data_IF_937413548505
#
_entry.id   IF_937413548505
#
_cell.length_a   1.000
_cell.length_b   1.000
_cell.length_c   1.000
_cell.angle_alpha   90.00
_cell.angle_beta   90.00
_cell.angle_gamma   90.00
#
_symmetry.space_group_name_H-M   'P 1'
#
loop_
_entity.id
_entity.type
_entity.pdbx_description
1 polymer ?
#
# COMPACT_ATOMS: atom_id res chain seq x y z
N UNK A 1 -10.83 -2.78 22.01
CA UNK A 1 -9.15 -2.56 22.07
C UNK A 1 -9.38 -1.12 22.13
N UNK A 2 -9.37 0.12 22.17
CA UNK A 2 -8.83 1.71 21.90
C UNK A 2 -7.45 1.64 21.55
N UNK A 3 -7.13 1.28 20.30
CA UNK A 3 -5.63 2.01 20.02
C UNK A 3 -5.32 3.14 20.27
N UNK A 4 -3.91 3.77 21.30
CA UNK A 4 -3.91 4.75 21.54
C UNK A 4 -3.47 5.63 20.58
N UNK A 5 -4.27 6.99 20.01
CA UNK A 5 -4.13 7.87 19.38
C UNK A 5 -2.61 8.50 19.23
N UNK A 6 -1.68 8.31 20.13
CA UNK A 6 -0.31 8.59 20.40
C UNK A 6 0.52 7.49 18.97
N UNK A 7 0.03 6.16 18.07
CA UNK A 7 0.66 5.24 17.64
C UNK A 7 0.39 6.02 16.23
N UNK A 8 -0.46 6.87 15.80
CA UNK A 8 -1.16 7.13 14.99
C UNK A 8 0.24 8.01 14.07
N UNK A 9 0.18 9.35 15.22
CA UNK A 9 1.52 9.95 14.92
C UNK A 9 2.87 9.75 14.48
N UNK A 10 3.47 8.36 14.56
CA UNK A 10 4.60 8.44 14.78
C UNK A 10 5.08 7.20 13.29
N UNK A 11 3.87 7.57 12.11
CA UNK A 11 4.10 6.49 11.01
C UNK A 11 3.48 7.69 10.13
N UNK A 12 3.56 8.78 10.47
CA UNK A 12 3.49 9.64 8.85
C UNK A 12 4.01 10.88 9.37
N UNK A 13 5.18 11.46 8.46
CA UNK A 13 6.02 12.69 8.42
C UNK A 13 5.68 13.36 7.54
N UNK A 14 5.40 14.62 8.10
CA UNK A 14 4.87 15.40 6.82
C UNK A 14 6.37 16.49 6.85
N UNK A 15 7.01 16.69 5.75
CA UNK A 15 7.73 17.71 6.26
C UNK A 15 7.76 18.63 5.40
N UNK A 16 8.71 19.89 6.14
CA UNK A 16 8.51 21.51 5.85
C UNK A 16 7.04 21.94 5.50
N UNK A 17 6.80 21.38 7.44
CA UNK A 17 5.56 21.26 8.05
C UNK A 17 4.39 22.93 7.82
N UNK A 18 5.27 24.19 7.81
CA UNK A 18 4.89 24.93 7.55
C UNK A 18 5.02 25.29 6.16
N UNK A 19 5.02 25.02 4.96
CA UNK A 19 4.83 25.21 3.71
C UNK A 19 3.34 24.36 2.94
N UNK A 20 2.58 23.37 4.34
CA UNK A 20 1.47 22.86 4.10
C UNK A 20 0.25 23.81 3.97
N UNK A 21 -0.77 23.88 2.80
CA UNK A 21 -2.23 24.67 3.23
C UNK A 21 -2.87 24.10 4.34
N UNK A 22 -3.47 24.31 5.39
CA UNK A 22 -4.33 23.44 6.08
C UNK A 22 -5.01 22.69 5.57
N UNK A 23 -5.59 22.99 4.55
CA UNK A 23 -6.91 22.28 4.36
C UNK A 23 -6.24 21.03 3.27
N UNK A 24 -5.41 21.21 2.89
CA UNK A 24 -4.60 20.07 1.90
C UNK A 24 -4.01 19.49 2.85
N UNK A 25 -2.99 20.02 4.06
CA UNK A 25 -2.66 19.07 5.20
C UNK A 25 -3.80 17.74 5.54
N UNK A 26 -4.93 18.76 6.24
CA UNK A 26 -5.73 17.75 6.62
C UNK A 26 -6.33 16.74 6.20
N UNK A 27 -6.55 17.52 4.76
CA UNK A 27 -7.03 16.12 3.52
C UNK A 27 -5.71 14.75 3.74
N UNK A 28 -4.65 15.10 3.59
CA UNK A 28 -3.86 14.38 3.38
C UNK A 28 -3.78 13.30 4.41
N UNK A 29 -3.94 14.16 6.11
CA UNK A 29 -3.65 13.22 7.00
C UNK A 29 -4.93 12.35 7.50
N UNK A 30 -5.78 12.99 6.71
CA UNK A 30 -6.98 12.16 7.13
C UNK A 30 -7.56 11.10 5.93
N UNK A 31 -7.17 11.07 4.52
CA UNK A 31 -6.84 9.97 3.44
C UNK A 31 -5.65 9.30 3.65
N UNK A 32 -4.67 9.69 4.27
CA UNK A 32 -3.61 8.55 4.09
C UNK A 32 -3.63 7.92 5.95
N UNK A 33 -3.88 6.82 5.81
CA UNK A 33 -3.69 5.98 7.08
C UNK A 33 -2.90 4.56 6.79
N UNK A 34 -2.17 4.47 8.15
CA UNK A 34 -1.55 3.25 8.18
C UNK A 34 -2.03 2.17 9.60
N UNK A 35 -2.35 1.35 9.41
CA UNK A 35 -2.59 0.33 10.58
C UNK A 35 -1.37 -0.51 10.91
N UNK A 36 -0.72 -0.54 11.34
CA UNK A 36 0.13 -1.17 12.15
C UNK A 36 -0.49 -2.86 12.49
N UNK A 37 0.41 -3.88 12.46
CA UNK A 37 -0.11 -5.46 13.00
C UNK A 37 -1.19 -5.70 12.23
N UNK A 38 -1.75 -4.89 11.02
CA UNK A 38 -3.36 -5.30 10.15
C UNK A 38 -3.51 -6.83 10.06
N UNK A 39 -2.47 -7.36 9.89
CA UNK A 39 -2.47 -9.28 9.51
C UNK A 39 -1.64 -9.71 10.69
N UNK A 40 -1.97 -10.67 11.34
CA UNK A 40 -1.02 -11.81 12.03
C UNK A 40 0.12 -12.37 11.37
N UNK A 41 1.12 -12.64 11.97
CA UNK A 41 2.11 -14.04 11.22
C UNK A 41 1.59 -15.01 10.65
N UNK A 42 0.21 -15.63 11.06
CA UNK A 42 -0.13 -17.01 10.55
C UNK A 42 -0.88 -16.50 8.97
N UNK A 43 -1.78 -14.92 9.36
CA UNK A 43 -2.22 -15.18 8.09
C UNK A 43 -0.71 -14.25 7.17
N UNK A 44 0.06 -13.74 7.47
CA UNK A 44 1.44 -13.35 6.15
C UNK A 44 1.54 -14.80 5.75
N UNK A 45 1.86 -15.51 7.50
CA UNK A 45 1.97 -17.23 6.22
C UNK A 45 1.25 -17.33 5.67
N UNK A 46 -0.13 -17.43 5.53
CA UNK A 46 -0.75 -17.98 4.63
C UNK A 46 -1.20 -17.74 3.31
N UNK A 47 -0.77 -16.08 2.93
CA UNK A 47 -0.97 -15.37 2.23
C UNK A 47 0.72 -15.87 1.56
N UNK A 48 1.90 -16.06 1.97
CA UNK A 48 3.03 -16.17 1.23
C UNK A 48 2.92 -17.66 0.37
N UNK A 49 2.34 -18.36 1.45
CA UNK A 49 2.04 -20.21 1.13
C UNK A 49 1.38 -20.37 -0.49
N UNK A 50 0.51 -19.10 -0.12
CA UNK A 50 -0.31 -19.08 -1.54
C UNK A 50 0.12 -18.85 -2.35
N UNK A 51 0.85 -17.27 -2.18
CA UNK A 51 1.60 -16.79 -3.59
C UNK A 51 2.63 -16.72 -3.65
N UNK A 52 3.74 -17.39 -2.99
CA UNK A 52 4.93 -17.61 -3.46
C UNK A 52 5.23 -18.83 -4.51
N UNK A 53 4.30 -20.11 -4.84
CA UNK A 53 4.94 -20.90 -5.74
C UNK A 53 4.40 -20.56 -7.07
N UNK A 54 3.96 -19.20 -7.09
CA UNK A 54 3.41 -18.80 -8.35
C UNK A 54 4.94 -17.40 -8.56
N UNK A 55 5.20 -16.69 -7.92
CA UNK A 55 5.97 -15.65 -7.56
C UNK A 55 7.15 -15.81 -8.37
N UNK A 56 7.94 -17.12 -7.24
CA UNK A 56 9.31 -17.42 -7.40
C UNK A 56 9.42 -17.72 -8.95
N UNK A 57 8.38 -18.61 -9.69
CA UNK A 57 8.31 -18.91 -11.23
C UNK A 57 8.73 -17.84 -12.03
N UNK A 58 8.40 -16.24 -11.43
CA UNK A 58 8.69 -14.82 -12.24
C UNK A 58 9.95 -14.68 -11.92
N UNK A 59 10.62 -13.78 -13.53
CA UNK A 59 11.96 -12.97 -12.87
C UNK A 59 11.71 -12.25 -13.08
N UNK A 60 12.52 -11.38 -12.04
CA UNK A 60 12.53 -9.71 -11.70
C UNK A 60 12.73 -9.35 -13.23
N UNK A 61 11.89 -8.19 -13.43
CA UNK A 61 11.89 -7.32 -14.68
C UNK A 61 13.00 -6.08 -13.83
N UNK A 62 13.69 -5.40 -14.97
CA UNK A 62 14.33 -4.34 -14.97
C UNK A 62 13.32 -3.04 -14.85
N UNK A 63 12.74 -3.10 -15.54
CA UNK A 63 11.59 -1.87 -16.17
C UNK A 63 10.11 -2.61 -16.48
N UNK A 64 9.12 -1.81 -15.83
CA UNK A 64 7.80 -1.25 -16.52
C UNK A 64 7.91 -0.77 -17.82
N UNK A 65 7.09 -0.67 -18.89
CA UNK A 65 6.89 0.52 -19.67
C UNK A 65 7.05 2.24 -19.71
N UNK A 66 5.98 2.13 -18.42
CA UNK A 66 5.95 3.41 -17.99
C UNK A 66 7.54 3.93 -17.03
N UNK A 67 8.18 3.30 -16.82
CA UNK A 67 9.68 2.87 -15.98
C UNK A 67 9.06 3.53 -14.76
N UNK A 68 7.55 2.93 -14.62
CA UNK A 68 7.54 3.51 -12.76
C UNK A 68 7.98 2.35 -11.45
N UNK A 69 8.42 0.86 -12.02
CA UNK A 69 9.14 0.21 -11.54
C UNK A 69 9.54 -0.73 -11.48
N UNK A 70 11.22 -0.65 -10.84
CA UNK A 70 12.35 -1.58 -10.81
C UNK A 70 12.56 -2.36 -10.09
N UNK A 71 13.29 -3.28 -10.56
CA UNK A 71 13.76 -4.92 -9.98
C UNK A 71 12.59 -5.86 -9.17
N UNK A 72 11.09 -5.79 -9.87
CA UNK A 72 9.87 -6.27 -9.30
C UNK A 72 10.15 -7.56 -10.45
N UNK A 73 8.64 -8.28 -9.81
CA UNK A 73 7.89 -9.02 -10.22
C UNK A 73 6.26 -8.94 -9.86
N UNK A 74 5.40 -9.26 -10.89
CA UNK A 74 4.15 -8.89 -10.25
C UNK A 74 3.09 -10.02 -10.92
N UNK A 75 1.86 -9.89 -10.41
CA UNK A 75 1.03 -10.83 -10.90
C UNK A 75 -0.58 -10.35 -10.33
N UNK A 76 -1.92 -10.84 -11.18
CA UNK A 76 -2.93 -10.25 -10.36
C UNK A 76 -3.73 -12.36 -10.32
N UNK A 77 -4.61 -11.64 -8.83
CA UNK A 77 -5.18 -12.64 -8.28
C UNK A 77 -6.45 -12.53 -7.94
N UNK A 78 -7.71 -13.41 -8.62
CA UNK A 78 -8.61 -13.19 -8.33
C UNK A 78 -9.21 -14.49 -7.27
N UNK A 79 -8.58 -15.83 -7.34
CA UNK A 79 -8.94 -16.94 -6.53
C UNK A 79 -8.25 -16.97 -5.56
N UNK A 80 -8.89 -16.84 -3.77
CA UNK A 80 -8.05 -16.96 -2.72
C UNK A 80 -8.47 -18.13 -2.31
N UNK A 81 -7.51 -18.98 -1.35
CA UNK A 81 -8.10 -19.65 -0.35
C UNK A 81 -9.42 -19.30 0.21
N UNK A 82 -10.00 -20.44 0.96
CA UNK A 82 -11.04 -19.70 1.75
C UNK A 82 -10.41 -19.10 3.56
N UNK A 83 -9.21 -19.20 3.36
CA UNK A 83 -8.16 -18.66 4.63
C UNK A 83 -7.98 -17.25 4.46
N UNK A 84 -6.98 -17.03 3.31
CA UNK A 84 -7.00 -15.45 2.75
C UNK A 84 -7.93 -15.20 2.10
N UNK A 85 -9.25 -15.19 1.83
CA UNK A 85 -10.08 -14.31 1.14
C UNK A 85 -11.03 -13.99 2.40
N UNK A 86 -11.24 -14.29 3.68
CA UNK A 86 -11.07 -13.89 4.96
C UNK A 86 -10.39 -12.44 5.21
N UNK A 87 -9.20 -13.01 4.72
CA UNK A 87 -7.85 -11.15 4.88
C UNK A 87 -8.39 -10.51 3.81
N UNK A 88 -8.38 -11.07 2.65
CA UNK A 88 -8.80 -10.10 1.60
C UNK A 88 -10.26 -9.14 1.55
N UNK A 89 -11.01 -9.96 2.53
CA UNK A 89 -12.68 -9.58 2.57
C UNK A 89 -12.50 -8.26 3.87
N UNK A 90 -11.34 -8.68 4.56
CA UNK A 90 -11.08 -7.61 5.93
C UNK A 90 -10.45 -6.51 5.68
N UNK A 91 -10.01 -6.67 4.48
CA UNK A 91 -8.72 -5.25 3.78
C UNK A 91 -9.63 -5.11 2.93
N UNK A 92 -10.71 -5.46 2.35
CA UNK A 92 -12.09 -4.63 1.32
C UNK A 92 -12.77 -3.82 2.83
N UNK A 93 -13.13 -4.22 4.02
CA UNK A 93 -14.26 -4.03 4.72
C UNK A 93 -14.03 -2.78 5.63
N UNK A 94 -12.64 -2.75 5.68
CA UNK A 94 -11.36 -1.75 6.74
C UNK A 94 -11.50 -0.37 5.70
N UNK A 95 -11.09 -1.10 4.39
CA UNK A 95 -11.06 -0.04 3.71
C UNK A 95 -11.49 1.25 3.08
N UNK A 96 -12.97 0.34 2.41
CA UNK A 96 -13.97 0.67 1.16
C UNK A 96 -15.09 0.88 1.90
N UNK A 97 -16.06 1.80 1.46
CA UNK A 97 -17.96 1.93 2.04
C UNK A 97 -18.35 0.64 1.54
N UNK A 98 -19.09 0.41 2.28
CA UNK A 98 -20.24 -0.75 1.90
C UNK A 98 -20.88 -0.71 0.95
N UNK A 99 -20.73 -1.66 0.22
CA UNK A 99 -21.42 -1.47 -1.17
C UNK A 99 -20.33 -1.24 -2.32
N UNK A 100 -19.14 -0.64 -2.47
CA UNK A 100 -18.53 -0.27 -3.41
C UNK A 100 -17.67 -1.53 -4.33
N UNK A 101 -17.57 -0.97 -5.44
CA UNK A 101 -17.33 -1.99 -6.69
C UNK A 101 -15.59 -1.74 -6.49
N UNK A 102 -15.04 -3.12 -6.16
CA UNK A 102 -13.76 -3.86 -6.22
C UNK A 102 -13.47 -4.28 -7.49
N UNK A 103 -12.14 -3.80 -7.85
CA UNK A 103 -11.23 -4.48 -9.49
C UNK A 103 -11.12 -6.51 -9.20
N UNK A 104 -11.81 -7.07 -9.57
CA UNK A 104 -11.66 -8.02 -9.69
C UNK A 104 -10.77 -9.45 -9.58
N UNK A 105 -9.34 -8.68 -9.54
CA UNK A 105 -8.31 -9.16 -9.62
C UNK A 105 -7.49 -8.23 -8.56
N UNK A 106 -6.81 -8.96 -7.52
CA UNK A 106 -6.06 -8.54 -6.33
C UNK A 106 -4.07 -8.23 -6.61
N UNK A 107 -3.74 -6.80 -7.23
CA UNK A 107 -2.57 -7.34 -7.42
C UNK A 107 -1.41 -7.52 -6.33
N UNK A 108 -0.77 -8.45 -6.84
CA UNK A 108 0.63 -9.18 -5.69
C UNK A 108 1.80 -8.50 -6.66
N UNK A 109 2.50 -7.68 -5.75
CA UNK A 109 3.78 -7.03 -6.25
C UNK A 109 4.73 -7.41 -5.26
N UNK A 110 5.87 -7.81 -5.81
CA UNK A 110 7.35 -8.64 -4.88
C UNK A 110 8.17 -7.81 -5.12
N UNK A 111 8.78 -6.74 -4.59
CA UNK A 111 9.93 -6.03 -4.96
C UNK A 111 11.42 -6.56 -4.17
N UNK A 112 12.51 -6.84 -5.25
CA UNK A 112 13.61 -6.86 -4.94
C UNK A 112 13.99 -6.14 -3.70
N UNK A 113 15.14 -6.84 -2.92
CA UNK A 113 15.53 -5.63 -2.23
C UNK A 113 16.91 -4.68 -2.80
N UNK A 114 16.62 -4.32 -3.82
CA UNK A 114 16.93 -3.31 -4.52
C UNK A 114 16.15 -2.79 -5.24
N UNK A 115 15.12 -3.00 -5.15
CA UNK A 115 13.61 -2.52 -5.84
C UNK A 115 13.30 -1.51 -5.47
N UNK A 116 12.63 -0.68 -6.03
CA UNK A 116 12.01 0.78 -5.95
C UNK A 116 10.89 0.62 -7.38
N UNK A 117 10.34 1.69 -6.55
CA UNK A 117 8.55 2.00 -6.59
C UNK A 117 9.05 3.76 -7.22
N UNK A 118 8.88 4.10 -8.35
CA UNK A 118 9.74 5.59 -8.45
C UNK A 118 8.50 6.26 -8.34
N UNK A 119 8.19 8.04 -7.94
CA UNK A 119 6.93 8.66 -7.79
C UNK A 119 6.64 8.62 -9.26
N UNK A 120 5.43 7.72 -9.36
CA UNK A 120 3.81 7.82 -10.20
C UNK A 120 2.45 8.11 -9.51
N UNK A 121 1.28 8.36 -10.08
CA UNK A 121 0.42 8.71 -9.89
C UNK A 121 -0.35 7.37 -10.62
N UNK A 122 -1.17 6.62 -10.09
CA UNK A 122 -2.01 5.46 -10.34
C UNK A 122 -3.06 6.22 -11.43
N UNK A 123 -2.91 4.83 -12.64
CA UNK A 123 -3.96 5.55 -13.82
C UNK A 123 -5.75 5.05 -13.14
N UNK A 124 -6.00 6.86 -13.44
CA UNK A 124 -7.60 6.77 -13.24
C UNK A 124 -8.17 6.13 -13.80
N UNK A 125 -7.98 5.94 -14.84
CA UNK A 125 -8.61 4.97 -15.76
C UNK A 125 -8.91 3.24 -15.02
N UNK A 126 -7.99 2.90 -14.06
CA UNK A 126 -7.88 1.33 -13.96
C UNK A 126 -7.91 1.61 -12.69
N UNK A 127 -7.80 3.03 -11.47
CA UNK A 127 -7.57 2.77 -9.82
C UNK A 127 -9.38 3.91 -10.00
N UNK A 128 -9.42 3.45 -8.63
CA UNK A 128 -10.91 4.01 -7.79
C UNK A 128 -10.37 5.31 -7.21
N UNK A 129 -10.95 5.88 -6.31
CA UNK A 129 -10.87 6.74 -5.47
C UNK A 129 -10.28 6.21 -4.45
N UNK A 130 -10.24 4.97 -4.13
CA UNK A 130 -9.03 4.13 -2.69
C UNK A 130 -7.70 3.41 -3.54
N UNK A 131 -7.28 3.22 -2.93
CA UNK A 131 -6.17 2.35 -2.92
C UNK A 131 -5.51 2.25 -1.38
N UNK A 132 -5.76 0.55 -1.18
CA UNK A 132 -5.13 -0.13 -0.10
C UNK A 132 -4.46 -1.44 -0.44
N UNK A 133 -3.41 -1.69 0.27
CA UNK A 133 -2.54 -2.49 0.25
C UNK A 133 -1.98 -2.84 1.63
N UNK A 134 -1.45 -4.35 1.25
CA UNK A 134 -0.62 -5.17 2.86
C UNK A 134 0.47 -5.27 2.72
N UNK A 135 1.35 -4.67 3.68
CA UNK A 135 2.87 -5.48 2.98
C UNK A 135 3.73 -6.47 3.85
N UNK A 136 3.73 -7.25 3.30
CA UNK A 136 4.85 -8.74 3.91
C UNK A 136 5.80 -8.36 3.77
N UNK A 137 6.55 -9.56 4.66
CA UNK A 137 8.13 -9.62 4.59
C UNK A 137 9.09 -8.62 4.98
N UNK A 138 9.09 -7.42 4.40
CA UNK A 138 10.34 -6.39 4.99
C UNK A 138 9.00 -5.37 5.25
N UNK A 139 9.82 -4.09 5.82
CA UNK A 139 9.17 -2.29 6.26
C UNK A 139 9.30 -1.73 5.05
N UNK A 140 8.62 -1.14 5.14
CA UNK A 140 9.54 -0.21 3.60
C UNK A 140 8.91 1.47 4.23
N UNK A 141 8.83 2.23 3.68
CA UNK A 141 8.78 3.98 2.90
C UNK A 141 8.04 4.30 2.11
N UNK A 142 6.66 4.86 2.11
CA UNK A 142 5.65 5.33 0.93
C UNK A 142 5.83 6.89 0.93
N UNK A 143 6.69 7.55 -0.34
CA UNK A 143 6.93 8.89 0.08
C UNK A 143 5.88 9.20 -0.51
N UNK A 144 4.99 10.45 -0.46
CA UNK A 144 4.07 11.19 -1.64
C UNK A 144 4.72 12.62 -1.68
N UNK A 145 4.68 12.49 -3.08
CA UNK A 145 4.90 14.21 -3.49
C UNK A 145 3.74 15.46 -3.87
N UNK A 146 3.49 16.16 -3.83
CA UNK A 146 2.72 16.84 -4.75
C UNK A 146 3.08 17.19 -6.28
N UNK A 147 2.37 16.98 -6.91
CA UNK A 147 2.79 17.05 -8.24
C UNK A 147 3.20 18.20 -8.85
N UNK A 148 3.13 19.40 -8.45
CA UNK A 148 3.45 20.81 -8.69
C UNK A 148 4.78 21.32 -7.99
N UNK A 149 4.59 20.66 -6.47
CA UNK A 149 5.52 20.90 -5.49
C UNK A 149 6.16 20.53 -4.95
N UNK A 150 6.88 19.37 -6.00
CA UNK A 150 7.63 17.74 -5.55
C UNK A 150 8.48 18.19 -4.59
N UNK A 151 9.45 19.43 -4.29
CA UNK A 151 10.36 19.04 -3.29
C UNK A 151 9.83 19.89 -1.84
N UNK A 152 8.70 20.44 -2.02
CA UNK A 152 8.27 21.41 -0.82
C UNK A 152 7.26 20.62 0.11
N UNK A 153 6.40 20.22 -0.36
CA UNK A 153 5.29 19.30 -0.10
C UNK A 153 5.30 17.89 -0.29
N UNK A 154 6.15 17.05 0.60
CA UNK A 154 6.26 15.67 0.86
C UNK A 154 5.76 15.48 1.99
N UNK A 155 5.32 14.23 2.18
CA UNK A 155 4.58 13.23 3.00
C UNK A 155 5.57 11.55 3.33
N UNK A 156 5.75 11.09 4.16
CA UNK A 156 6.66 10.12 4.38
C UNK A 156 5.32 8.55 5.53
N UNK A 157 5.10 7.99 4.67
CA UNK A 157 4.56 6.57 5.38
C UNK A 157 5.79 5.70 5.63
N UNK A 158 5.33 5.32 6.98
CA UNK A 158 6.34 4.22 7.23
C UNK A 158 5.29 3.07 7.45
N UNK A 159 5.54 2.07 6.64
CA UNK A 159 4.47 1.22 6.49
C UNK A 159 5.72 -0.49 7.09
N UNK A 160 5.13 -0.30 8.15
CA UNK A 160 5.46 -1.73 8.93
C UNK A 160 5.65 -2.91 8.19
N UNK A 161 6.30 -4.14 8.05
CA UNK A 161 5.73 -5.54 8.01
C UNK A 161 4.49 -6.00 8.59
N UNK A 162 3.42 -6.33 7.96
CA UNK A 162 1.92 -6.36 8.32
C UNK A 162 1.04 -5.43 8.71
N UNK A 163 1.10 -4.07 8.27
CA UNK A 163 0.68 -3.09 8.05
C UNK A 163 -0.56 -3.01 6.92
N UNK A 164 -1.19 -2.59 6.99
CA UNK A 164 -2.21 -1.83 6.30
C UNK A 164 -2.18 -0.36 6.15
N UNK A 165 -2.08 -0.79 4.58
CA UNK A 165 -1.78 1.17 4.24
C UNK A 165 -3.25 1.82 3.21
N UNK A 166 -3.81 2.77 3.46
CA UNK A 166 -5.14 3.06 2.80
C UNK A 166 -4.82 4.54 2.39
N UNK A 167 -5.04 5.07 1.04
CA UNK A 167 -4.89 6.12 0.37
C UNK A 167 -6.44 6.60 0.10
N UNK A 168 -7.12 7.55 0.16
CA UNK A 168 -7.96 8.48 -0.78
C UNK A 168 -9.10 8.71 0.45
#
# INVERSE_FOLDING_TARGET
MRICSRLFSALVHFHNPTLWPNELKTAVATGCRVTPSFITEEEENELLREVEPHMKRLRYEKSHWDDAIHLYREREQRKWSPANEKVIQRIRDTSFPPGAEHLSYVHILDLHKDGVIKPHIDSIRYCGDVITGVCLLSDAVMRLRHKDRKDELIVDLMLPRRCLYRMG
#
